data_IF_002153153091
#
_entry.id   IF_002153153091
#
_cell.length_a   1.000
_cell.length_b   1.000
_cell.length_c   1.000
_cell.angle_alpha   90.00
_cell.angle_beta   90.00
_cell.angle_gamma   90.00
#
_symmetry.space_group_name_H-M   'P 1'
#
loop_
_entity.id
_entity.type
_entity.pdbx_description
1 polymer ?
#
# COMPACT_ATOMS: atom_id res chain seq x y z
N UNK A 1 -2.04 -12.36 19.69
CA UNK A 1 -1.87 -13.66 19.93
C UNK A 1 -1.54 -14.68 19.39
N UNK A 2 -2.42 -14.85 18.22
CA UNK A 2 -2.48 -15.75 16.85
C UNK A 2 -1.23 -15.25 16.02
N UNK A 3 -1.10 -14.24 15.55
CA UNK A 3 0.44 -13.48 14.26
C UNK A 3 1.36 -13.66 15.22
N UNK A 4 1.46 -13.20 16.49
CA UNK A 4 2.46 -13.51 17.13
C UNK A 4 3.05 -15.30 16.82
N UNK A 5 2.11 -16.47 17.41
CA UNK A 5 2.40 -17.25 17.01
C UNK A 5 3.01 -17.78 15.83
N UNK A 6 2.13 -17.27 14.34
CA UNK A 6 2.96 -17.57 13.11
C UNK A 6 4.33 -17.17 13.10
N UNK A 7 4.60 -15.75 13.31
CA UNK A 7 6.02 -15.32 13.50
C UNK A 7 6.65 -16.24 14.10
N UNK A 8 6.29 -16.90 15.55
CA UNK A 8 7.68 -18.04 16.07
C UNK A 8 7.02 -18.83 15.28
N UNK A 9 6.17 -19.57 14.46
CA UNK A 9 6.76 -20.40 13.72
C UNK A 9 7.41 -20.26 12.71
N UNK A 10 7.47 -19.33 11.99
CA UNK A 10 8.61 -18.70 10.64
C UNK A 10 9.74 -18.81 11.16
N UNK A 11 10.26 -18.34 12.54
CA UNK A 11 11.34 -18.43 13.10
C UNK A 11 11.65 -19.94 13.63
N UNK A 12 11.13 -20.76 13.79
CA UNK A 12 11.53 -22.18 14.13
C UNK A 12 11.52 -22.73 12.89
N UNK A 13 10.67 -22.39 11.62
CA UNK A 13 11.59 -22.98 10.40
C UNK A 13 12.33 -22.28 9.55
N UNK A 14 12.96 -21.43 9.93
CA UNK A 14 14.10 -20.38 9.37
C UNK A 14 15.31 -21.29 9.83
N UNK A 15 15.23 -21.91 11.20
CA UNK A 15 16.28 -22.60 11.84
C UNK A 15 16.80 -23.83 11.33
N UNK A 16 15.64 -24.38 10.65
CA UNK A 16 15.82 -25.64 9.77
C UNK A 16 16.72 -25.16 8.97
N UNK A 17 16.88 -24.07 8.39
CA UNK A 17 17.47 -24.21 7.27
C UNK A 17 18.31 -23.00 7.47
N UNK A 18 18.86 -22.93 8.96
CA UNK A 18 20.09 -21.93 9.08
C UNK A 18 20.14 -20.84 9.21
N UNK A 19 18.79 -20.60 8.27
CA UNK A 19 18.75 -18.93 7.95
C UNK A 19 18.57 -18.35 8.99
N UNK A 20 19.52 -16.61 9.56
CA UNK A 20 19.67 -16.03 10.11
C UNK A 20 18.43 -14.84 10.18
N UNK A 21 18.34 -14.73 11.32
CA UNK A 21 16.72 -14.43 12.36
C UNK A 21 16.80 -12.73 12.79
N UNK A 22 16.80 -11.94 12.44
CA UNK A 22 16.84 -10.51 12.94
C UNK A 22 15.47 -10.08 13.45
N UNK A 23 15.55 -9.45 14.74
CA UNK A 23 14.63 -9.21 15.50
C UNK A 23 14.63 -7.28 15.90
N UNK A 24 13.61 -6.38 14.97
CA UNK A 24 13.85 -5.22 15.89
C UNK A 24 12.17 -5.27 16.14
N UNK A 25 12.20 -3.82 17.24
CA UNK A 25 10.69 -3.44 18.15
C UNK A 25 9.34 -3.70 16.94
N UNK A 26 9.73 -3.62 15.35
CA UNK A 26 8.48 -3.21 14.54
C UNK A 26 8.87 -4.33 13.61
N UNK A 27 9.79 -4.79 13.29
CA UNK A 27 9.96 -6.03 11.96
C UNK A 27 10.99 -6.97 12.72
N UNK A 28 10.43 -8.70 12.09
CA UNK A 28 11.21 -9.61 11.95
C UNK A 28 11.78 -10.15 10.81
N UNK A 29 13.22 -9.82 10.60
CA UNK A 29 13.62 -10.30 9.40
C UNK A 29 14.40 -11.37 9.22
N UNK A 30 14.20 -12.45 8.18
CA UNK A 30 14.60 -13.40 7.74
C UNK A 30 15.47 -13.41 6.92
N UNK A 31 16.78 -14.20 6.66
CA UNK A 31 17.72 -13.91 5.92
C UNK A 31 18.63 -12.57 5.80
N UNK A 32 19.61 -12.61 5.01
CA UNK A 32 20.31 -11.27 5.50
C UNK A 32 20.15 -10.69 3.62
N UNK A 33 19.99 -10.01 3.39
CA UNK A 33 19.94 -9.01 2.27
C UNK A 33 21.83 -8.37 1.48
N UNK A 34 21.66 -8.97 0.40
CA UNK A 34 22.63 -8.58 -0.42
C UNK A 34 22.29 -6.60 -0.91
N UNK A 35 22.83 -5.40 -0.46
CA UNK A 35 21.90 -4.17 -0.92
C UNK A 35 22.64 -3.87 -2.36
N UNK A 36 21.76 -4.33 -3.41
CA UNK A 36 22.20 -3.84 -4.98
C UNK A 36 20.91 -3.21 -5.00
N UNK A 37 21.03 -1.78 -5.09
CA UNK A 37 19.45 -0.88 -5.32
C UNK A 37 19.18 -1.14 -6.65
N UNK A 38 19.42 -1.36 -7.45
CA UNK A 38 19.03 -1.76 -9.27
C UNK A 38 18.27 -2.72 -9.07
N UNK A 39 18.08 -3.99 -8.28
CA UNK A 39 17.13 -4.86 -7.95
C UNK A 39 16.20 -4.28 -7.79
N UNK A 40 14.61 -4.37 -7.67
CA UNK A 40 13.32 -4.38 -6.75
C UNK A 40 13.59 -5.28 -6.01
N UNK A 41 12.58 -5.00 -4.65
CA UNK A 41 12.45 -4.98 -3.78
C UNK A 41 10.91 -4.94 -4.05
N UNK A 42 10.12 -6.42 -3.67
CA UNK A 42 8.58 -6.60 -3.90
C UNK A 42 8.20 -6.28 -2.11
N UNK A 43 6.98 -5.39 -2.40
CA UNK A 43 5.97 -5.28 -1.17
C UNK A 43 5.13 -6.29 -1.41
N UNK A 44 4.12 -7.29 -0.29
CA UNK A 44 2.79 -7.49 -0.26
C UNK A 44 2.08 -6.41 0.93
N UNK A 45 0.88 -6.02 0.55
CA UNK A 45 0.13 -5.34 1.04
C UNK A 45 -1.29 -5.85 1.24
N UNK A 46 -1.23 -6.00 2.80
CA UNK A 46 -2.44 -6.86 3.56
C UNK A 46 -3.25 -5.95 4.46
N UNK A 47 -4.57 -6.46 4.12
CA UNK A 47 -5.47 -6.36 5.25
C UNK A 47 -5.34 -7.39 6.29
N UNK A 48 -5.61 -6.58 8.05
CA UNK A 48 -5.51 -7.28 8.70
C UNK A 48 -6.13 -8.32 9.52
N UNK A 49 -7.26 -8.82 8.58
CA UNK A 49 -8.21 -10.29 8.49
C UNK A 49 -7.12 -11.40 7.90
N UNK A 50 -6.59 -11.31 6.73
CA UNK A 50 -6.02 -11.84 5.78
C UNK A 50 -4.11 -11.61 6.36
N UNK A 51 -3.78 -11.20 7.22
CA UNK A 51 -2.19 -11.23 7.38
C UNK A 51 -2.05 -12.32 8.49
N UNK A 52 -2.21 -13.17 9.63
CA UNK A 52 -1.83 -14.65 9.90
C UNK A 52 -1.55 -15.43 8.88
N UNK A 53 -2.37 -15.89 8.23
CA UNK A 53 -2.63 -16.82 6.69
C UNK A 53 -1.89 -16.32 6.15
N UNK A 54 -1.73 -15.08 5.40
CA UNK A 54 -0.91 -14.88 3.91
C UNK A 54 0.45 -14.63 4.59
N UNK A 55 1.01 -14.09 5.76
CA UNK A 55 2.37 -14.14 6.25
C UNK A 55 2.55 -16.07 6.10
N UNK A 56 1.94 -16.59 7.05
CA UNK A 56 2.58 -18.01 6.88
C UNK A 56 2.45 -18.45 5.62
N UNK A 57 1.37 -18.30 4.48
CA UNK A 57 1.24 -18.83 3.29
C UNK A 57 3.07 -18.21 2.40
N UNK A 58 3.13 -17.19 2.64
CA UNK A 58 4.06 -16.84 2.04
C UNK A 58 5.73 -17.05 2.70
N UNK A 59 5.63 -16.90 4.22
CA UNK A 59 7.10 -16.93 4.69
C UNK A 59 7.95 -18.21 4.89
N UNK A 60 6.79 -19.24 4.48
CA UNK A 60 7.69 -20.46 4.46
C UNK A 60 8.05 -20.93 2.80
N UNK A 61 7.46 -20.84 1.93
CA UNK A 61 8.31 -20.90 0.93
C UNK A 61 9.40 -20.39 0.69
N UNK A 62 9.28 -19.04 0.92
CA UNK A 62 10.46 -17.94 1.20
C UNK A 62 11.83 -18.09 1.81
N UNK A 63 11.56 -19.01 2.86
CA UNK A 63 12.20 -19.77 3.79
C UNK A 63 12.98 -21.08 3.30
N UNK A 64 12.35 -21.79 3.02
CA UNK A 64 12.45 -22.88 2.03
C UNK A 64 13.59 -22.45 0.65
N UNK A 65 13.72 -21.54 -0.04
CA UNK A 65 14.27 -20.53 -0.77
C UNK A 65 15.50 -19.79 -0.34
N UNK A 66 15.46 -19.61 0.77
CA UNK A 66 16.41 -18.86 1.33
C UNK A 66 15.98 -17.88 0.86
N UNK A 67 15.13 -17.03 0.85
CA UNK A 67 14.98 -15.75 0.00
C UNK A 67 15.16 -14.71 1.35
N UNK A 68 15.59 -13.57 1.38
CA UNK A 68 15.51 -12.69 2.21
C UNK A 68 14.52 -11.81 2.34
N UNK A 69 13.46 -11.98 3.62
CA UNK A 69 12.76 -11.12 3.86
C UNK A 69 11.95 -10.85 5.15
N UNK A 70 11.17 -9.32 5.37
CA UNK A 70 10.84 -8.92 6.42
C UNK A 70 9.26 -8.86 6.52
N UNK A 71 8.83 -8.94 7.83
CA UNK A 71 7.48 -8.78 7.91
C UNK A 71 7.27 -8.08 9.48
N UNK A 72 6.22 -7.24 9.97
CA UNK A 72 5.82 -6.69 11.05
C UNK A 72 6.40 -7.94 11.91
N UNK A 73 6.63 -7.24 13.38
CA UNK A 73 6.77 -8.02 14.16
C UNK A 73 5.30 -8.51 15.54
N UNK A 74 4.75 -8.03 15.13
CA UNK A 74 3.40 -8.00 16.34
C UNK A 74 2.15 -7.30 15.11
N UNK A 75 1.39 -7.88 15.63
CA UNK A 75 -0.12 -6.90 15.55
C UNK A 75 -0.46 -5.60 15.59
N UNK A 76 0.21 -5.31 16.33
CA UNK A 76 0.16 -3.66 16.37
C UNK A 76 1.27 -3.14 15.64
N UNK A 77 2.16 -3.54 15.43
CA UNK A 77 2.77 -3.49 14.19
C UNK A 77 2.08 -2.82 12.86
N UNK A 78 1.32 -4.46 12.71
CA UNK A 78 0.79 -4.44 12.03
C UNK A 78 -0.15 -3.43 11.56
N UNK A 79 -0.97 -3.15 12.33
CA UNK A 79 -2.49 -2.20 12.57
C UNK A 79 -1.46 -0.65 12.65
N UNK A 80 -0.61 -0.48 13.28
CA UNK A 80 0.09 0.93 13.03
C UNK A 80 0.61 1.25 11.44
N UNK A 81 1.35 0.33 10.69
CA UNK A 81 1.72 0.26 10.14
C UNK A 81 0.05 0.57 8.84
N UNK A 82 -0.21 -0.15 8.94
CA UNK A 82 -1.92 -0.01 7.64
C UNK A 82 -2.60 0.94 7.86
N UNK A 83 -2.26 1.79 9.45
CA UNK A 83 -3.28 2.92 9.76
C UNK A 83 -1.86 4.19 9.40
N UNK A 84 -1.12 3.32 8.41
CA UNK A 84 0.13 4.83 7.87
C UNK A 84 1.03 6.24 9.03
N UNK A 85 0.66 5.39 10.63
CA UNK A 85 1.30 5.91 11.49
C UNK A 85 3.02 5.42 11.41
N UNK A 86 3.19 5.21 10.81
CA UNK A 86 5.16 5.09 10.08
C UNK A 86 5.10 6.11 8.76
N UNK A 87 4.21 6.75 8.42
CA UNK A 87 4.33 7.66 7.26
C UNK A 87 3.41 6.62 5.80
N UNK A 88 3.03 7.69 5.43
CA UNK A 88 2.50 7.01 3.86
C UNK A 88 2.86 6.33 3.14
N UNK A 89 4.60 6.68 2.78
CA UNK A 89 5.41 5.69 2.18
C UNK A 89 5.51 4.30 2.20
N UNK A 90 5.35 3.96 3.87
CA UNK A 90 5.60 2.54 4.49
C UNK A 90 4.31 1.94 4.61
N UNK A 91 2.98 2.72 4.40
CA UNK A 91 1.74 2.13 4.95
C UNK A 91 1.36 1.14 3.37
N UNK A 92 0.92 -0.16 3.68
CA UNK A 92 1.10 -1.19 3.09
C UNK A 92 2.02 -2.51 3.12
N UNK A 93 3.48 -1.87 3.32
CA UNK A 93 4.55 -2.73 3.32
C UNK A 93 4.61 -3.51 3.95
N UNK A 94 3.73 -4.38 4.19
CA UNK A 94 3.13 -5.94 5.30
C UNK A 94 4.40 -6.76 5.47
N UNK A 95 4.64 -7.17 4.18
CA UNK A 95 6.16 -7.97 4.14
C UNK A 95 6.88 -7.16 2.91
N UNK A 96 8.14 -7.31 3.12
CA UNK A 96 9.28 -6.84 1.89
C UNK A 96 9.87 -7.88 2.01
N UNK A 97 10.17 -7.81 0.79
CA UNK A 97 11.09 -9.29 0.03
C UNK A 97 12.37 -9.15 -0.74
N UNK A 98 13.60 -9.30 -0.50
CA UNK A 98 14.65 -8.34 -1.18
C UNK A 98 15.29 -10.14 -2.52
N UNK A 99 14.83 -9.73 -3.56
CA UNK A 99 15.69 -10.45 -4.64
C UNK A 99 17.06 -10.76 -4.21
N UNK A 100 18.10 -11.34 -4.34
CA UNK A 100 19.70 -10.76 -4.51
C UNK A 100 20.09 -10.86 -6.32
N UNK A 101 19.08 -11.56 -7.04
CA UNK A 101 19.85 -11.23 -8.37
C UNK A 101 18.44 -10.91 -9.59
N UNK A 102 18.58 -10.21 -10.55
CA UNK A 102 17.77 -9.92 -11.43
C UNK A 102 16.84 -11.10 -12.21
N UNK A 103 17.37 -12.11 -12.86
CA UNK A 103 16.91 -13.25 -12.48
C UNK A 103 15.24 -13.68 -11.86
N UNK A 104 16.57 -13.51 -9.87
CA UNK A 104 14.96 -14.19 -8.55
C UNK A 104 13.85 -13.15 -8.82
N UNK A 105 13.71 -11.69 -10.00
CA UNK A 105 12.80 -11.33 -9.71
C UNK A 105 11.80 -11.63 -10.68
N UNK A 106 11.83 -12.36 -11.88
CA UNK A 106 10.96 -13.64 -12.20
C UNK A 106 10.39 -14.41 -12.13
N UNK A 107 11.18 -15.46 -10.99
CA UNK A 107 10.88 -16.58 -10.24
C UNK A 107 9.87 -15.98 -8.80
N UNK A 108 10.69 -14.82 -8.27
CA UNK A 108 8.94 -14.40 -6.69
C UNK A 108 8.69 -14.02 -8.06
N UNK A 109 8.46 -13.25 -8.74
CA UNK A 109 6.94 -12.51 -9.52
C UNK A 109 5.97 -13.73 -9.48
N UNK A 110 6.56 -14.58 -9.92
CA UNK A 110 5.71 -15.98 -10.35
C UNK A 110 5.19 -16.55 -9.32
N UNK A 111 5.37 -16.22 -8.02
CA UNK A 111 5.83 -17.51 -6.87
C UNK A 111 4.65 -16.42 -6.24
N UNK A 112 5.00 -15.26 -6.27
CA UNK A 112 3.52 -14.48 -5.47
C UNK A 112 2.47 -14.09 -6.24
N UNK A 113 2.32 -13.82 -7.49
CA UNK A 113 1.26 -14.49 -8.25
C UNK A 113 0.12 -15.35 -7.54
N UNK A 114 1.01 -16.53 -7.63
CA UNK A 114 0.60 -17.98 -7.41
C UNK A 114 -0.24 -17.46 -5.55
N UNK A 115 0.85 -17.26 -4.29
CA UNK A 115 0.74 -17.30 -3.74
C UNK A 115 -0.14 -16.33 -2.97
N UNK A 116 -0.41 -15.17 -3.61
CA UNK A 116 -1.22 -13.64 -3.60
C UNK A 116 -2.32 -13.99 -3.97
N UNK A 117 -2.94 -15.52 -5.29
CA UNK A 117 -4.27 -15.03 -5.90
C UNK A 117 -5.23 -14.78 -5.26
N UNK A 118 -6.03 -14.19 -5.26
CA UNK A 118 -7.41 -13.83 -4.81
C UNK A 118 -7.57 -12.62 -3.54
N UNK A 119 -6.01 -12.59 -3.65
CA UNK A 119 -5.73 -11.44 -1.91
C UNK A 119 -5.92 -10.04 -2.70
N UNK A 120 -6.39 -9.17 -2.09
CA UNK A 120 -6.42 -7.88 -2.41
C UNK A 120 -5.99 -6.92 -1.06
N UNK A 121 -5.03 -5.94 -1.49
CA UNK A 121 -4.33 -4.72 -0.48
C UNK A 121 -3.91 -3.74 -1.64
N UNK A 122 -4.22 -2.37 -0.58
CA UNK A 122 -3.50 -1.05 -1.18
C UNK A 122 -2.02 -1.59 -1.39
N UNK A 123 -1.42 -1.43 -2.76
CA UNK A 123 0.22 -1.01 -2.51
C UNK A 123 0.54 0.32 -2.19
N UNK A 124 1.51 0.27 -1.61
CA UNK A 124 2.25 1.59 -1.41
C UNK A 124 2.34 2.76 -2.09
N UNK A 125 1.99 3.76 -2.01
CA UNK A 125 1.70 4.80 -3.03
C UNK A 125 3.11 4.97 -3.97
N UNK A 126 4.31 4.62 -3.35
CA UNK A 126 5.74 4.59 -4.03
C UNK A 126 6.20 3.84 -4.62
N UNK A 127 5.14 2.81 -4.85
CA UNK A 127 5.25 1.49 -5.47
C UNK A 127 4.52 1.05 -6.44
N UNK A 128 4.89 0.78 -8.12
CA UNK A 128 4.18 0.08 -8.87
C UNK A 128 3.87 -1.50 -8.49
N UNK A 129 2.25 -1.64 -9.03
CA UNK A 129 1.86 -2.89 -8.92
C UNK A 129 2.41 -3.98 -9.57
N UNK A 130 2.58 -4.76 -9.19
CA UNK A 130 2.77 -6.44 -10.16
C UNK A 130 1.94 -6.79 -11.07
N UNK A 131 1.87 -6.74 -12.23
CA UNK A 131 0.77 -7.19 -13.38
C UNK A 131 0.16 -8.39 -12.73
N UNK A 132 -1.58 -8.39 -12.86
CA UNK A 132 -2.29 -9.66 -12.10
C UNK A 132 -2.37 -9.97 -10.82
N UNK A 133 -1.72 -9.00 -10.02
CA UNK A 133 -1.78 -9.26 -8.40
C UNK A 133 -2.66 -8.18 -8.13
N UNK A 134 -3.25 -8.35 -6.81
CA UNK A 134 -3.89 -7.77 -6.44
C UNK A 134 -3.36 -7.25 -4.93
N UNK A 135 -2.51 -6.99 -4.49
CA UNK A 135 -1.59 -6.90 -3.10
C UNK A 135 -0.38 -6.72 -3.74
N UNK A 136 0.37 -7.57 -4.36
CA UNK A 136 2.00 -7.37 -4.42
C UNK A 136 2.54 -5.84 -5.21
N UNK A 137 3.65 -5.17 -5.10
CA UNK A 137 3.87 -4.21 -5.48
C UNK A 137 5.25 -4.32 -5.60
N UNK A 138 6.47 -3.42 -6.76
CA UNK A 138 7.29 -3.50 -6.30
C UNK A 138 7.98 -1.97 -6.22
N UNK A 139 9.05 -1.96 -5.81
CA UNK A 139 10.12 -0.75 -6.44
C UNK A 139 11.48 -1.27 -6.14
N UNK A 140 12.15 0.24 -6.60
CA UNK A 140 13.88 0.31 -6.27
C UNK A 140 14.38 1.01 -5.27
N UNK A 141 15.01 0.47 -4.32
CA UNK A 141 15.54 1.58 -3.41
C UNK A 141 16.17 2.72 -3.77
N UNK A 142 17.02 2.69 -4.73
CA UNK A 142 17.54 3.92 -5.33
C UNK A 142 16.09 5.34 -5.33
N UNK A 143 15.49 4.40 -5.82
CA UNK A 143 13.74 5.52 -6.17
C UNK A 143 13.83 6.75 -4.58
N UNK A 144 13.21 8.03 -5.05
CA UNK A 144 13.44 8.48 -4.12
C UNK A 144 12.15 8.21 -2.99
N UNK A 145 12.71 9.14 -1.73
CA UNK A 145 11.41 8.31 -0.79
C UNK A 145 9.93 8.26 -1.34
N UNK A 146 9.86 9.61 -2.08
CA UNK A 146 8.56 10.34 -2.48
C UNK A 146 7.94 8.87 -3.60
N UNK A 147 7.29 10.00 -4.36
CA UNK A 147 6.32 9.05 -5.52
C UNK A 147 7.59 8.77 -6.61
N UNK A 148 7.51 7.50 -7.33
CA UNK A 148 8.42 7.39 -8.26
C UNK A 148 7.94 8.33 -9.59
N UNK A 149 9.50 9.02 -10.41
CA UNK A 149 9.16 9.62 -11.91
C UNK A 149 8.44 9.00 -12.77
N UNK A 150 7.88 9.43 -13.53
CA UNK A 150 7.38 8.49 -14.78
C UNK A 150 9.05 7.82 -15.25
N UNK A 151 10.16 8.54 -15.34
CA UNK A 151 10.97 8.00 -15.97
C UNK A 151 11.51 6.81 -15.34
N UNK A 152 11.53 6.99 -13.70
CA UNK A 152 12.12 5.59 -13.05
C UNK A 152 10.79 4.42 -13.33
N UNK A 153 9.95 4.90 -13.66
CA UNK A 153 8.68 3.80 -13.43
C UNK A 153 9.14 3.19 -15.22
N UNK A 154 9.48 3.82 -16.13
CA UNK A 154 9.19 3.76 -17.61
C UNK A 154 10.46 2.66 -17.33
N UNK A 155 11.60 3.14 -16.79
CA UNK A 155 13.21 2.03 -16.68
C UNK A 155 13.05 1.02 -16.32
N UNK A 156 12.06 0.51 -14.76
CA UNK A 156 11.73 -0.62 -14.67
C UNK A 156 11.01 -1.33 -15.46
N UNK A 157 10.27 -0.67 -15.95
CA UNK A 157 9.43 -1.45 -16.82
C UNK A 157 10.36 -1.96 -18.35
N UNK A 158 11.31 -1.33 -18.26
CA UNK A 158 11.53 -1.54 -19.43
C UNK A 158 12.84 -2.90 -18.95
N UNK A 159 13.33 -2.92 -17.97
CA UNK A 159 14.38 -3.74 -17.24
C UNK A 159 13.77 -5.36 -17.18
N UNK A 160 12.34 -5.15 -16.89
CA UNK A 160 11.58 -5.99 -16.42
C UNK A 160 10.02 -6.19 -17.25
N UNK A 161 10.40 -6.23 -18.80
CA UNK A 161 9.17 -6.29 -19.44
C UNK A 161 7.94 -7.28 -19.01
N UNK A 162 6.53 -7.02 -18.95
CA UNK A 162 5.24 -7.64 -18.63
C UNK A 162 5.39 -8.17 -17.18
N UNK A 163 6.51 -7.58 -16.59
CA UNK A 163 5.86 -7.64 -14.85
C UNK A 163 5.60 -6.71 -14.01
N UNK A 164 5.44 -6.07 -14.86
CA UNK A 164 5.06 -4.57 -13.89
C UNK A 164 3.53 -3.88 -14.79
N UNK A 165 2.47 -3.40 -13.79
CA UNK A 165 1.84 -2.66 -14.46
C UNK A 165 2.11 -1.01 -14.60
N UNK A 166 2.06 -0.39 -15.72
CA UNK A 166 2.34 1.44 -15.80
C UNK A 166 1.38 2.00 -14.78
N UNK A 167 1.76 3.10 -14.80
CA UNK A 167 1.06 4.24 -13.34
C UNK A 167 -0.07 4.44 -14.34
N UNK A 168 -1.29 4.19 -13.63
CA UNK A 168 -2.72 4.25 -14.00
C UNK A 168 -2.63 5.75 -13.54
N UNK A 169 -2.82 6.28 -14.64
CA UNK A 169 -3.26 7.65 -14.20
C UNK A 169 -4.15 7.66 -12.81
N UNK A 170 -3.95 8.76 -12.04
CA UNK A 170 -5.21 9.29 -11.50
C UNK A 170 -6.61 9.71 -11.83
N UNK A 171 -7.78 9.11 -11.78
CA UNK A 171 -9.06 9.43 -12.82
C UNK A 171 -8.39 11.07 -12.20
N UNK A 172 -9.14 11.75 -13.67
CA UNK A 172 -8.88 13.18 -13.64
C UNK A 172 -9.56 13.73 -12.81
N UNK A 173 -10.08 14.64 -12.43
CA UNK A 173 -10.41 15.54 -11.68
C UNK A 173 -12.01 16.07 -12.40
N UNK A 174 -13.54 16.16 -12.22
CA UNK A 174 -13.85 16.72 -12.86
C UNK A 174 -14.11 17.76 -13.37
N UNK A 175 -14.22 18.11 -14.60
CA UNK A 175 -13.56 19.61 -15.12
C UNK A 175 -14.24 20.92 -14.40
N UNK A 176 -15.05 20.74 -13.25
CA UNK A 176 -15.23 21.88 -12.71
C UNK A 176 -14.70 22.00 -11.58
N UNK A 177 -13.38 21.27 -11.16
CA UNK A 177 -12.83 21.06 -10.08
C UNK A 177 -11.10 21.93 -10.09
N UNK A 178 -10.99 22.62 -10.11
CA UNK A 178 -9.24 23.18 -10.23
C UNK A 178 -8.32 22.78 -8.78
N UNK A 179 -7.98 21.94 -8.96
CA UNK A 179 -6.78 21.15 -7.96
C UNK A 179 -5.48 22.94 -7.59
N UNK A 180 -5.58 23.24 -6.10
CA UNK A 180 -4.74 24.22 -5.84
C UNK A 180 -3.44 23.70 -5.21
N UNK A 181 -4.23 23.03 -4.41
CA UNK A 181 -3.05 22.18 -3.52
C UNK A 181 -3.16 21.01 -2.62
N UNK A 182 -2.27 19.92 -2.43
CA UNK A 182 -2.49 18.72 -1.75
C UNK A 182 -2.02 19.08 -0.32
N UNK A 183 -3.17 18.83 0.30
CA UNK A 183 -3.25 19.33 1.56
C UNK A 183 -2.68 18.09 2.24
N UNK A 184 -3.00 16.83 2.20
CA UNK A 184 -2.64 15.92 3.09
C UNK A 184 -2.42 14.54 2.02
N UNK A 185 -1.47 13.93 2.01
CA UNK A 185 -1.18 12.53 1.40
C UNK A 185 -1.32 11.21 2.50
N UNK A 186 -2.19 10.20 2.21
CA UNK A 186 -2.30 9.51 3.83
C UNK A 186 -2.00 7.89 3.19
N UNK A 187 -1.91 6.76 3.69
CA UNK A 187 -2.16 5.38 3.34
C UNK A 187 -3.65 5.17 2.54
N UNK A 188 -4.48 6.27 3.27
CA UNK A 188 -5.94 5.95 3.33
C UNK A 188 -6.09 6.58 2.05
N UNK A 189 -5.45 7.33 1.65
CA UNK A 189 -5.92 8.68 -0.17
C UNK A 189 -5.23 9.87 0.17
N UNK A 190 -6.22 10.94 -0.24
CA UNK A 190 -5.31 12.08 -1.00
C UNK A 190 -6.48 13.12 -0.33
N UNK A 191 -5.50 14.39 0.01
CA UNK A 191 -6.78 15.43 0.10
C UNK A 191 -6.65 16.71 -0.85
N UNK A 192 -7.26 17.30 -1.34
CA UNK A 192 -7.22 18.18 -1.77
C UNK A 192 -7.88 19.68 -1.82
N UNK A 193 -7.49 20.81 -1.93
CA UNK A 193 -7.61 21.79 -1.76
C UNK A 193 -8.18 22.12 -3.60
N UNK A 194 -9.60 22.72 -3.69
CA UNK A 194 -9.53 22.64 -5.00
C UNK A 194 -10.12 24.21 -4.94
N UNK A 195 -10.70 24.32 -6.39
CA UNK A 195 -11.43 25.97 -6.39
C UNK A 195 -12.70 24.94 -7.26
N UNK A 196 -13.76 25.36 -7.09
CA UNK A 196 -15.05 24.90 -7.61
C UNK A 196 -15.49 26.01 -8.33
N UNK A 197 -15.87 25.79 -9.80
CA UNK A 197 -15.65 26.57 -11.03
C UNK A 197 -16.86 27.17 -10.80
N UNK A 198 -17.96 26.29 -10.79
CA UNK A 198 -19.52 26.50 -11.33
C UNK A 198 -19.66 27.82 -10.25
N UNK A 199 -19.27 27.07 -8.40
CA UNK A 199 -19.67 28.66 -7.42
C UNK A 199 -18.94 29.30 -7.92
N UNK A 200 -17.99 29.67 -8.15
CA UNK A 200 -16.51 31.06 -8.55
C UNK A 200 -17.49 31.75 -9.17
N UNK A 201 -18.01 31.12 -10.53
CA UNK A 201 -19.31 32.35 -11.41
C UNK A 201 -20.37 33.11 -10.78
N UNK A 202 -20.68 32.26 -9.31
CA UNK A 202 -21.66 32.78 -9.14
C UNK A 202 -21.77 33.88 -7.91
N UNK A 203 -20.41 34.03 -7.86
CA UNK A 203 -20.04 35.15 -6.61
C UNK A 203 -20.20 34.46 -5.37
N UNK A 204 -20.39 33.47 -5.13
CA UNK A 204 -20.53 32.44 -3.96
C UNK A 204 -19.75 32.43 -2.78
N UNK A 205 -19.97 33.08 -1.70
CA UNK A 205 -18.49 32.95 -0.51
C UNK A 205 -17.75 32.28 -0.34
N UNK A 206 -17.99 30.72 -1.00
CA UNK A 206 -16.95 29.29 -0.57
C UNK A 206 -16.78 28.35 -1.81
N UNK A 207 -16.36 29.77 -2.94
CA UNK A 207 -15.82 28.46 -3.79
C UNK A 207 -14.73 27.63 -3.99
N UNK A 208 -14.30 27.88 -2.91
CA UNK A 208 -13.14 26.77 -2.48
C UNK A 208 -14.16 25.43 -1.64
N UNK A 209 -13.40 24.37 -1.88
CA UNK A 209 -13.68 22.93 -1.68
C UNK A 209 -12.66 22.47 -1.45
N UNK A 210 -12.94 21.07 -0.48
CA UNK A 210 -12.08 20.01 0.30
C UNK A 210 -12.73 18.62 -0.61
N UNK A 211 -11.42 18.14 -1.46
CA UNK A 211 -11.85 16.98 -2.53
C UNK A 211 -11.21 16.03 -1.76
N UNK A 212 -11.44 14.74 -1.26
CA UNK A 212 -11.32 13.30 -0.72
C UNK A 212 -11.36 12.40 -1.63
N UNK A 213 -10.31 11.61 -1.68
CA UNK A 213 -10.33 10.31 -2.61
C UNK A 213 -9.56 9.36 -1.77
N UNK A 214 -10.17 8.42 -1.35
CA UNK A 214 -10.18 7.06 -0.59
C UNK A 214 -9.20 5.78 -1.73
N UNK A 215 -8.72 5.10 -1.45
CA UNK A 215 -7.90 4.00 -2.15
C UNK A 215 -8.08 2.61 -1.57
N UNK A 216 -8.96 2.22 -2.57
CA UNK A 216 -9.41 1.23 -2.52
C UNK A 216 -8.46 0.23 -1.80
N UNK A 217 -9.39 -1.21 -0.99
CA UNK A 217 -8.47 -1.91 -0.21
C UNK A 217 -7.19 -1.31 0.88
N UNK A 218 -7.24 0.19 0.93
CA UNK A 218 -6.11 0.74 1.78
C UNK A 218 -6.96 0.85 3.46
N UNK A 219 -6.02 0.45 4.62
CA UNK A 219 -6.37 0.54 5.68
C UNK A 219 -7.12 -0.61 6.23
N UNK A 220 -7.54 -1.65 5.22
CA UNK A 220 -8.35 -2.50 5.72
C UNK A 220 -8.39 -3.26 6.95
N UNK A 221 -9.42 -3.34 7.81
CA UNK A 221 -9.47 -3.70 9.20
C UNK A 221 -9.75 -5.03 9.44
N UNK A 222 -9.72 -5.63 10.42
CA UNK A 222 -10.27 -6.99 10.60
C UNK A 222 -11.82 -7.21 10.12
N UNK A 223 -12.40 -6.39 9.74
CA UNK A 223 -13.43 -6.64 9.52
C UNK A 223 -14.10 -6.10 8.06
N UNK A 224 -12.91 -6.28 7.56
CA UNK A 224 -12.71 -6.43 5.95
C UNK A 224 -13.50 -4.64 5.07
N UNK A 225 -13.10 -3.71 6.43
CA UNK A 225 -13.96 -2.56 5.98
C UNK A 225 -12.58 -1.40 5.56
N UNK A 226 -12.77 -0.53 4.32
CA UNK A 226 -11.38 0.10 3.97
C UNK A 226 -11.34 1.42 3.86
N UNK A 227 -10.73 2.03 3.78
CA UNK A 227 -10.83 3.51 3.46
C UNK A 227 -11.79 3.92 2.61
N UNK A 228 -12.46 3.46 0.92
CA UNK A 228 -13.66 3.80 0.32
C UNK A 228 -14.54 3.67 1.35
N UNK A 229 -15.01 2.27 2.10
CA UNK A 229 -16.23 2.08 2.94
C UNK A 229 -16.67 2.86 3.90
N UNK A 230 -15.21 3.52 4.36
CA UNK A 230 -15.20 4.62 5.63
C UNK A 230 -15.66 6.03 5.06
N UNK A 231 -15.15 6.51 3.49
CA UNK A 231 -15.38 7.66 2.70
C UNK A 231 -16.78 7.45 2.50
N UNK A 232 -17.64 6.49 2.13
CA UNK A 232 -18.73 5.98 2.15
C UNK A 232 -19.58 6.68 3.42
N UNK A 233 -19.51 5.79 3.95
CA UNK A 233 -20.19 6.35 5.53
C UNK A 233 -20.34 7.91 5.89
N UNK A 234 -19.22 8.10 5.46
CA UNK A 234 -18.67 9.38 6.02
C UNK A 234 -19.97 9.74 5.40
N UNK A 235 -20.04 10.73 4.43
CA UNK A 235 -20.75 10.81 2.76
C UNK A 235 -22.01 11.02 3.40
N UNK A 236 -22.38 9.28 3.92
CA UNK A 236 -23.52 9.52 4.84
C UNK A 236 -24.56 10.16 5.46
N UNK A 237 -23.59 10.16 5.93
CA UNK A 237 -23.49 11.12 8.20
C UNK A 237 -23.73 12.56 7.54
N UNK A 238 -22.74 13.03 6.54
CA UNK A 238 -22.62 14.19 6.09
C UNK A 238 -24.07 15.08 5.59
N UNK A 239 -24.43 13.99 4.63
CA UNK A 239 -25.51 13.57 3.87
C UNK A 239 -27.26 14.00 4.29
N UNK A 240 -26.84 13.62 5.73
CA UNK A 240 -28.07 13.13 6.89
C UNK A 240 -28.27 14.57 7.70
N UNK A 241 -26.82 15.22 8.06
CA UNK A 241 -26.45 16.50 8.75
C UNK A 241 -26.28 17.84 8.01
N UNK A 242 -26.60 18.15 6.46
CA UNK A 242 -26.46 18.57 5.74
C UNK A 242 -27.06 20.32 6.28
N UNK A 243 -28.28 20.06 7.04
CA UNK A 243 -29.04 21.39 7.75
C UNK A 243 -28.54 21.70 9.16
N UNK A 244 -27.89 21.07 9.45
CA UNK A 244 -27.49 21.22 11.05
C UNK A 244 -26.09 22.69 10.60
N UNK A 245 -26.07 23.31 11.32
CA UNK A 245 -25.27 24.55 11.29
C UNK A 245 -23.81 23.52 11.83
N UNK A 246 -22.63 24.07 11.45
CA UNK A 246 -21.10 24.09 11.44
C UNK A 246 -20.81 22.42 11.06
N UNK A 247 -22.16 21.95 9.96
CA UNK A 247 -21.41 20.56 9.60
C UNK A 247 -20.88 20.80 8.22
N UNK A 248 -20.20 20.55 7.53
CA UNK A 248 -19.37 20.55 5.86
C UNK A 248 -20.51 19.87 5.04
N UNK A 249 -21.10 20.59 4.06
CA UNK A 249 -22.04 20.10 3.25
C UNK A 249 -21.45 19.12 1.91
N UNK A 250 -21.79 17.96 1.70
CA UNK A 250 -21.21 17.40 0.75
C UNK A 250 -21.81 17.68 -0.46
N UNK A 251 -21.19 18.47 -1.42
CA UNK A 251 -21.37 18.90 -2.67
C UNK A 251 -21.37 18.20 -4.17
N UNK A 252 -20.62 17.24 -3.92
CA UNK A 252 -20.34 16.26 -4.83
C UNK A 252 -20.19 14.64 -4.64
N UNK A 253 -19.99 13.78 -5.43
CA UNK A 253 -19.78 12.25 -4.89
C UNK A 253 -19.30 11.69 -6.47
N UNK A 254 -18.03 11.17 -6.74
CA UNK A 254 -17.37 11.27 -8.07
C UNK A 254 -16.66 10.00 -8.27
#
# INVERSE_FOLDING_TARGET
MQYERTISSLILEARKFELPVFQWDQWTQFGSSSSDDSIPKFHVSLGLNDLTEVVLQIGKPLIEREVCFKVTSSLSSAEMLNAGKWGYQQAGKTITIYPDEGNAVFQLSSLLRELCAGIYGAPPVTDIRLTGSGCVSARLESWPRDLPSENDVRELIQQYPGLFEGLSPSPPLPSRYVALQCVAIRGAGVRIKALDLENSRLQERSAYVMIKQARLNAERDYFGIDAVSRLQHQIAIHTRLRDCPGFPTVRDVV
#
